data_IF_333056296840
#
_entry.id   IF_333056296840
#
_cell.length_a   1.000
_cell.length_b   1.000
_cell.length_c   1.000
_cell.angle_alpha   90.00
_cell.angle_beta   90.00
_cell.angle_gamma   90.00
#
_symmetry.space_group_name_H-M   'P 1'
#
loop_
_entity.id
_entity.type
_entity.pdbx_description
1 polymer ?
#
# COMPACT_ATOMS: atom_id res chain seq x y z
N UNK A 1 16.07 24.31 14.23
CA UNK A 1 15.46 25.11 13.89
C UNK A 1 15.52 26.53 14.12
N UNK A 2 15.82 27.44 13.08
CA UNK A 2 16.22 28.73 13.37
C UNK A 2 14.41 29.27 13.87
N UNK A 3 14.50 29.84 14.66
CA UNK A 3 13.35 30.61 15.79
C UNK A 3 12.66 32.06 14.82
N UNK A 4 13.32 32.45 13.90
CA UNK A 4 12.80 33.73 13.09
C UNK A 4 12.57 32.70 11.95
N UNK A 5 12.69 31.49 11.11
CA UNK A 5 12.51 31.19 10.28
C UNK A 5 11.89 29.77 10.50
N UNK A 6 10.58 29.44 10.47
CA UNK A 6 9.99 28.12 10.56
C UNK A 6 10.20 27.31 9.12
N UNK A 7 10.84 27.63 8.44
CA UNK A 7 10.81 26.76 7.21
C UNK A 7 12.50 26.53 7.14
N UNK A 8 13.12 26.83 7.57
CA UNK A 8 14.69 26.65 7.21
C UNK A 8 15.49 25.46 8.01
N UNK A 9 16.12 25.02 7.16
CA UNK A 9 16.90 23.59 7.79
C UNK A 9 18.42 24.26 8.31
N UNK A 10 19.08 24.30 9.66
CA UNK A 10 19.96 25.08 9.74
C UNK A 10 20.74 23.75 9.88
N UNK A 11 20.52 22.68 10.01
CA UNK A 11 21.96 21.04 10.24
C UNK A 11 20.80 20.08 10.24
N UNK A 12 21.29 19.12 10.27
CA UNK A 12 20.70 17.46 10.07
C UNK A 12 21.86 17.32 11.48
N UNK A 13 20.83 16.52 12.54
CA UNK A 13 21.46 15.12 13.31
C UNK A 13 21.43 13.92 13.13
N UNK A 14 22.56 12.91 12.84
CA UNK A 14 22.80 12.05 12.26
C UNK A 14 23.08 10.95 13.76
N UNK A 15 22.26 10.17 14.48
CA UNK A 15 22.81 8.86 14.99
C UNK A 15 23.41 7.91 14.09
N UNK A 16 24.70 7.49 14.58
CA UNK A 16 25.48 6.40 13.68
C UNK A 16 24.67 4.97 14.54
N UNK A 17 24.60 4.03 13.96
CA UNK A 17 23.80 2.73 14.17
C UNK A 17 24.42 1.41 13.97
N UNK A 18 24.65 0.73 15.67
CA UNK A 18 25.51 -0.42 15.19
C UNK A 18 24.52 -1.63 15.01
N UNK A 19 24.63 -2.71 13.93
CA UNK A 19 24.10 -4.10 13.28
C UNK A 19 24.70 -4.79 14.61
N UNK A 20 23.36 -5.17 15.01
CA UNK A 20 22.71 -6.03 16.27
C UNK A 20 22.28 -7.25 15.77
N UNK A 21 22.85 -8.51 15.92
CA UNK A 21 22.45 -9.76 15.24
C UNK A 21 21.47 -10.36 16.70
N UNK A 22 19.84 -10.16 15.75
CA UNK A 22 19.05 -10.99 16.46
C UNK A 22 18.92 -12.60 16.99
N UNK A 23 17.87 -13.34 17.80
CA UNK A 23 17.68 -14.51 17.68
C UNK A 23 17.77 -15.60 17.02
N UNK A 24 17.37 -14.48 15.78
CA UNK A 24 16.25 -15.49 14.61
C UNK A 24 17.69 -14.99 13.36
N UNK A 25 18.92 -14.79 14.23
CA UNK A 25 20.10 -14.26 12.58
C UNK A 25 19.42 -12.99 11.58
N UNK A 26 18.46 -12.41 11.82
CA UNK A 26 18.58 -11.04 11.44
C UNK A 26 18.86 -9.85 12.21
N UNK A 27 19.75 -9.04 11.25
CA UNK A 27 20.55 -7.66 11.61
C UNK A 27 19.38 -6.50 11.86
N UNK A 28 19.54 -6.17 13.07
CA UNK A 28 18.48 -4.54 13.30
C UNK A 28 19.76 -3.86 13.95
N UNK A 29 19.42 -2.44 13.32
CA UNK A 29 20.15 -1.33 12.98
C UNK A 29 19.30 -0.75 14.79
N UNK A 30 20.64 -0.59 16.10
CA UNK A 30 20.12 0.31 17.33
C UNK A 30 21.35 1.39 17.14
N UNK A 31 20.63 1.87 17.30
CA UNK A 31 20.95 3.50 17.96
C UNK A 31 22.52 3.43 18.85
N UNK A 32 23.74 4.23 18.25
CA UNK A 32 24.54 4.31 19.41
C UNK A 32 24.47 5.87 19.92
N UNK A 33 25.24 5.79 20.96
CA UNK A 33 25.63 7.39 21.82
C UNK A 33 26.29 8.47 20.34
N UNK A 34 26.32 8.06 19.44
CA UNK A 34 26.94 8.82 18.65
C UNK A 34 26.36 9.40 17.85
N UNK A 35 26.22 10.81 17.93
CA UNK A 35 25.92 11.75 17.04
C UNK A 35 26.83 12.99 16.45
N UNK A 36 26.40 12.75 15.08
CA UNK A 36 27.24 13.79 14.40
C UNK A 36 26.41 14.60 13.72
N UNK A 37 26.60 15.96 13.78
CA UNK A 37 25.79 16.98 12.96
C UNK A 37 26.65 17.58 11.91
N UNK A 38 25.64 17.68 10.98
CA UNK A 38 26.46 18.46 9.24
C UNK A 38 25.43 19.81 9.38
N UNK A 39 26.44 21.02 8.71
CA UNK A 39 25.29 21.99 8.32
C UNK A 39 24.35 21.92 7.24
N UNK A 40 23.01 21.92 7.29
CA UNK A 40 22.44 21.70 5.91
C UNK A 40 21.46 23.07 5.98
N UNK A 41 21.52 22.99 4.73
CA UNK A 41 20.33 24.75 4.19
C UNK A 41 18.70 23.78 3.46
N UNK A 42 18.96 22.62 2.96
CA UNK A 42 17.73 22.11 2.76
C UNK A 42 18.12 20.27 2.94
N UNK A 43 16.86 20.08 3.04
CA UNK A 43 17.04 18.04 2.91
C UNK A 43 15.77 17.25 2.15
N UNK A 44 16.18 16.81 1.38
CA UNK A 44 15.22 15.75 0.70
C UNK A 44 15.03 14.84 1.82
N UNK A 45 13.28 14.35 1.39
CA UNK A 45 13.42 12.88 2.65
C UNK A 45 12.70 12.13 1.63
N UNK A 46 13.45 10.90 1.08
CA UNK A 46 13.32 9.55 0.34
C UNK A 46 13.46 8.56 0.93
N UNK A 47 12.15 8.48 1.84
CA UNK A 47 12.65 7.75 3.24
C UNK A 47 11.64 6.38 3.01
N UNK A 48 11.39 6.30 1.95
CA UNK A 48 10.39 5.06 1.26
C UNK A 48 8.58 5.40 1.54
N UNK A 49 7.79 4.38 1.25
CA UNK A 49 6.17 4.98 1.35
C UNK A 49 5.44 4.26 2.59
N UNK A 50 4.77 4.86 2.43
CA UNK A 50 3.37 3.92 3.86
C UNK A 50 2.65 4.24 3.48
N UNK A 51 1.24 2.95 3.85
CA UNK A 51 0.19 2.89 2.58
C UNK A 51 -1.09 4.00 3.79
N UNK A 52 -1.49 4.13 3.29
CA UNK A 52 -2.99 5.10 4.05
C UNK A 52 -4.09 3.89 4.39
N UNK A 53 -4.16 4.20 5.15
CA UNK A 53 -5.90 3.62 5.86
C UNK A 53 -6.80 3.53 4.61
N UNK A 54 -7.96 2.70 4.35
CA UNK A 54 -9.34 3.15 4.02
C UNK A 54 -10.56 2.65 4.58
N UNK A 55 -11.44 3.70 4.57
CA UNK A 55 -12.63 3.51 5.23
C UNK A 55 -12.74 1.62 4.79
N UNK A 56 -13.48 0.78 5.69
CA UNK A 56 -14.53 -0.01 6.24
C UNK A 56 -13.11 -1.40 5.94
N UNK A 57 -11.91 -0.76 5.81
CA UNK A 57 -10.99 -1.88 4.88
C UNK A 57 -9.75 -1.80 6.42
N UNK A 58 -9.75 -3.27 6.85
CA UNK A 58 -8.63 -3.26 7.99
C UNK A 58 -7.21 -2.70 7.12
N UNK A 59 -6.49 -2.34 8.60
CA UNK A 59 -5.51 -1.64 8.22
C UNK A 59 -4.92 -2.09 9.58
N UNK A 60 -3.16 -2.60 8.76
CA UNK A 60 -1.98 -2.75 9.97
C UNK A 60 -1.51 -1.35 9.98
N UNK A 61 -1.48 -0.67 11.09
CA UNK A 61 -0.31 0.74 11.27
C UNK A 61 0.79 0.26 11.11
N UNK A 62 1.27 -0.83 11.99
CA UNK A 62 2.64 -1.07 11.85
C UNK A 62 3.33 -1.53 10.68
N UNK A 63 2.55 -2.08 10.16
CA UNK A 63 3.52 -2.33 9.15
C UNK A 63 2.83 -1.59 7.64
N UNK A 64 2.02 -0.75 7.68
CA UNK A 64 1.38 -0.40 6.68
C UNK A 64 0.79 -0.41 5.57
N UNK A 65 0.15 -1.40 6.44
CA UNK A 65 -0.78 -2.26 4.69
C UNK A 65 -1.65 -3.27 5.32
N UNK A 66 -2.36 -3.61 4.30
CA UNK A 66 -3.95 -4.05 4.54
C UNK A 66 -3.88 -5.75 5.14
N UNK A 67 -3.89 -6.40 6.10
CA UNK A 67 -3.56 -7.65 6.23
C UNK A 67 -4.26 -8.74 5.01
N UNK A 68 -3.73 -9.66 4.54
CA UNK A 68 -4.04 -10.31 3.76
C UNK A 68 -3.37 -11.75 3.57
N UNK A 69 -3.84 -12.82 2.80
CA UNK A 69 -3.30 -13.80 2.58
C UNK A 69 -3.15 -14.33 1.01
N UNK A 70 -2.27 -14.29 0.24
CA UNK A 70 -2.12 -14.44 -1.13
C UNK A 70 -2.83 -13.16 -1.48
N UNK A 71 -2.49 -11.79 -1.54
CA UNK A 71 -3.54 -11.48 -1.99
C UNK A 71 -5.26 -10.76 -1.22
N UNK A 72 -6.14 -11.76 -1.01
CA UNK A 72 -7.24 -11.59 -0.08
C UNK A 72 -7.45 -11.12 1.08
N UNK A 73 -8.32 -10.35 1.32
CA UNK A 73 -8.41 -9.54 2.83
C UNK A 73 -8.44 -10.46 3.89
N UNK A 74 -7.75 -10.46 4.76
CA UNK A 74 -8.52 -10.74 6.07
C UNK A 74 -9.40 -9.92 7.02
N UNK A 75 -10.07 -10.68 7.87
CA UNK A 75 -10.87 -10.26 8.63
C UNK A 75 -10.31 -9.68 10.07
N UNK A 76 -10.36 -8.33 10.12
CA UNK A 76 -10.52 -7.18 11.32
C UNK A 76 -10.73 -8.68 12.41
N UNK A 77 -11.81 -8.79 12.40
CA UNK A 77 -12.14 -9.43 14.49
C UNK A 77 -11.51 -10.95 14.27
N UNK A 78 -11.20 -11.79 13.36
CA UNK A 78 -11.22 -13.29 12.97
C UNK A 78 -9.45 -12.87 11.92
N UNK A 79 -8.71 -12.91 12.69
CA UNK A 79 -7.77 -13.29 11.09
C UNK A 79 -7.63 -14.46 10.51
N UNK A 80 -8.39 -15.27 11.13
CA UNK A 80 -8.04 -16.63 10.08
C UNK A 80 -9.33 -16.72 8.79
N UNK A 81 -10.28 -15.78 9.13
CA UNK A 81 -11.52 -15.64 8.32
C UNK A 81 -11.12 -14.77 7.14
N UNK A 82 -10.92 -15.11 5.86
CA UNK A 82 -10.97 -14.00 4.76
C UNK A 82 -12.55 -13.43 4.07
N UNK A 83 -11.85 -12.17 3.97
CA UNK A 83 -13.20 -11.65 3.28
C UNK A 83 -13.38 -12.02 2.23
N UNK A 84 -14.83 -12.20 1.68
CA UNK A 84 -15.30 -12.34 0.46
C UNK A 84 -14.78 -11.21 -0.40
N UNK A 85 -14.61 -11.75 -1.94
CA UNK A 85 -14.73 -10.55 -3.07
C UNK A 85 -13.85 -9.13 -2.64
N UNK A 86 -13.24 -9.34 -1.65
CA UNK A 86 -12.02 -8.62 -1.30
C UNK A 86 -10.55 -8.75 -1.34
N UNK A 87 -9.68 -7.89 -2.27
CA UNK A 87 -8.37 -8.11 -2.60
C UNK A 87 -7.48 -7.16 -2.74
N UNK A 88 -6.42 -7.30 -2.54
CA UNK A 88 -5.14 -6.36 -2.49
C UNK A 88 -4.44 -6.55 -3.41
N UNK A 89 -3.24 -5.83 -3.41
CA UNK A 89 -2.44 -6.18 -4.72
C UNK A 89 -1.19 -5.02 -4.50
N UNK A 90 0.05 -5.39 -4.94
CA UNK A 90 0.87 -4.22 -4.71
C UNK A 90 1.29 -3.65 -3.43
N UNK A 91 1.89 -2.64 -2.90
CA UNK A 91 2.74 -1.87 -1.58
C UNK A 91 1.86 -2.41 -0.89
N UNK A 92 0.56 -1.85 -1.04
CA UNK A 92 -0.62 -1.53 -0.08
C UNK A 92 -1.14 -3.52 0.47
N UNK A 93 -0.78 -4.32 -0.32
CA UNK A 93 -0.67 -5.88 0.26
C UNK A 93 0.76 -6.41 1.19
N UNK A 94 1.78 -5.75 0.74
CA UNK A 94 3.00 -6.62 1.20
C UNK A 94 4.14 -5.62 1.61
N UNK A 95 3.52 -3.91 1.79
CA UNK A 95 4.56 -2.55 1.68
C UNK A 95 5.41 -2.67 0.91
N UNK A 96 6.17 -1.19 1.10
CA UNK A 96 6.64 -0.93 -0.51
C UNK A 96 8.19 -1.47 -0.19
N UNK A 97 8.62 -2.17 -0.62
CA UNK A 97 9.51 -3.61 -1.15
C UNK A 97 9.75 -4.18 -2.51
N UNK A 98 10.76 -5.10 -2.55
CA UNK A 98 11.13 -5.22 -4.10
C UNK A 98 11.51 -4.13 -4.97
N UNK A 99 11.50 -5.09 -6.18
CA UNK A 99 12.11 -4.21 -7.30
C UNK A 99 10.92 -4.00 -7.94
N UNK A 100 10.92 -3.59 -9.46
CA UNK A 100 9.97 -3.25 -10.79
C UNK A 100 8.97 -5.09 -10.77
N UNK A 101 9.98 -5.21 -11.39
CA UNK A 101 9.53 -6.94 -11.61
C UNK A 101 8.68 -7.91 -10.52
N UNK A 102 9.00 -7.29 -9.22
CA UNK A 102 8.07 -8.09 -7.61
C UNK A 102 6.53 -7.68 -8.19
N UNK A 103 6.18 -6.77 -8.33
CA UNK A 103 4.83 -6.21 -8.67
C UNK A 103 4.20 -7.24 -9.49
N UNK A 104 4.56 -7.26 -10.73
CA UNK A 104 3.73 -8.71 -11.81
C UNK A 104 3.52 -9.96 -10.61
N UNK A 105 4.82 -10.15 -10.18
CA UNK A 105 4.64 -11.49 -9.33
C UNK A 105 3.46 -11.47 -8.41
N UNK A 106 3.53 -10.25 -7.34
CA UNK A 106 2.74 -10.05 -6.86
C UNK A 106 1.10 -9.94 -6.91
N UNK A 107 0.86 -9.49 -7.99
CA UNK A 107 -0.02 -9.34 -8.82
C UNK A 107 -0.53 -10.39 -9.64
N UNK A 108 0.05 -11.54 -9.99
CA UNK A 108 -0.14 -12.69 -10.43
C UNK A 108 -0.72 -13.74 -9.20
N UNK A 109 0.10 -13.68 -8.02
CA UNK A 109 -0.52 -14.38 -6.97
C UNK A 109 -2.16 -13.79 -6.41
N UNK A 110 -1.96 -12.55 -6.12
CA UNK A 110 -3.73 -12.21 -5.71
C UNK A 110 -4.51 -12.70 -7.06
N UNK A 111 -4.34 -12.47 -8.07
CA UNK A 111 -4.96 -12.84 -9.56
C UNK A 111 -5.41 -14.77 -9.18
N UNK A 112 -4.74 -15.48 -8.92
CA UNK A 112 -4.78 -16.64 -8.96
C UNK A 112 -5.90 -17.03 -7.85
N UNK A 113 -5.52 -16.36 -6.64
CA UNK A 113 -6.28 -16.48 -5.39
C UNK A 113 -7.75 -16.26 -5.86
N UNK A 114 -7.92 -14.62 -6.53
CA UNK A 114 -8.72 -15.08 -7.24
C UNK A 114 -10.04 -15.82 -8.05
N UNK A 115 -9.09 -16.23 -8.42
CA UNK A 115 -9.82 -17.57 -9.81
C UNK A 115 -9.74 -18.37 -9.02
N UNK A 116 -8.99 -18.86 -7.70
CA UNK A 116 -9.77 -20.09 -7.29
C UNK A 116 -10.91 -19.68 -6.01
N UNK A 117 -10.95 -18.70 -5.34
CA UNK A 117 -12.36 -18.50 -5.14
C UNK A 117 -13.10 -18.61 -5.58
N UNK A 118 -13.03 -17.75 -7.05
CA UNK A 118 -14.20 -17.95 -7.97
C UNK A 118 -14.63 -19.37 -8.56
N UNK A 119 -13.79 -20.35 -8.65
CA UNK A 119 -14.43 -21.59 -9.08
C UNK A 119 -14.57 -22.37 -8.01
N UNK A 120 -13.82 -22.21 -7.21
CA UNK A 120 -14.60 -22.86 -5.85
C UNK A 120 -15.84 -22.60 -5.28
N UNK A 121 -16.04 -21.24 -5.31
CA UNK A 121 -17.59 -20.89 -4.68
C UNK A 121 -18.37 -21.20 -6.33
N UNK A 122 -18.91 -22.27 -5.92
CA UNK A 122 -20.51 -22.06 -6.91
C UNK A 122 -21.07 -20.83 -6.87
N UNK A 123 -20.66 -20.08 -7.64
CA UNK A 123 -21.47 -18.74 -7.95
C UNK A 123 -23.05 -19.38 -8.36
N UNK A 124 -23.86 -19.47 -7.46
CA UNK A 124 -25.16 -19.16 -7.78
C UNK A 124 -25.02 -18.27 -8.70
N UNK A 125 -25.37 -17.97 -9.86
CA UNK A 125 -25.39 -17.31 -11.62
C UNK A 125 -26.51 -16.61 -10.62
N UNK A 126 -26.83 -15.28 -10.86
CA UNK A 126 -27.90 -14.61 -10.35
C UNK A 126 -28.52 -14.14 -9.17
N UNK A 127 -27.82 -14.36 -7.80
CA UNK A 127 -27.96 -13.13 -7.03
C UNK A 127 -27.68 -11.97 -7.71
N UNK A 128 -28.91 -11.42 -8.33
CA UNK A 128 -29.18 -9.79 -8.73
C UNK A 128 -28.67 -9.29 -8.18
N UNK A 129 -27.02 -8.93 -8.26
CA UNK A 129 -27.27 -7.08 -7.72
C UNK A 129 -28.37 -6.29 -8.22
N UNK A 130 -28.81 -6.01 -7.09
CA UNK A 130 -29.97 -4.67 -7.66
C UNK A 130 -28.98 -3.38 -7.59
N UNK A 131 -27.51 -3.64 -7.55
CA UNK A 131 -26.88 -2.49 -7.66
C UNK A 131 -26.81 -1.43 -8.82
N UNK A 132 -26.91 0.05 -9.18
CA UNK A 132 -26.87 0.53 -10.57
C UNK A 132 -25.28 0.15 -10.93
N UNK A 133 -25.25 -0.03 -12.51
CA UNK A 133 -23.96 -0.28 -12.98
C UNK A 133 -23.28 1.57 -12.79
N UNK A 134 -21.67 0.97 -12.03
CA UNK A 134 -20.95 1.74 -11.65
C UNK A 134 -20.78 3.28 -12.59
N UNK A 135 -21.18 2.92 -13.68
CA UNK A 135 -21.33 4.46 -14.72
C UNK A 135 -22.03 4.87 -14.46
N UNK A 136 -23.52 4.65 -14.31
CA UNK A 136 -24.50 4.98 -13.56
C UNK A 136 -24.78 5.42 -12.59
N UNK A 137 -23.80 5.18 -11.24
CA UNK A 137 -23.77 5.74 -9.98
C UNK A 137 -22.69 7.03 -9.62
N UNK A 138 -21.71 6.71 -11.10
CA UNK A 138 -20.71 7.77 -11.03
C UNK A 138 -21.42 9.09 -11.85
N UNK A 139 -22.13 8.98 -12.64
CA UNK A 139 -23.15 9.89 -12.88
C UNK A 139 -23.99 10.24 -12.15
N UNK A 140 -25.16 9.53 -11.29
CA UNK A 140 -25.51 10.44 -10.97
C UNK A 140 -25.31 11.11 -9.06
N UNK A 141 -23.83 11.15 -8.88
CA UNK A 141 -22.85 11.64 -8.29
C UNK A 141 -22.05 12.81 -9.01
N UNK A 142 -22.17 12.79 -10.26
CA UNK A 142 -21.61 13.80 -11.06
C UNK A 142 -19.89 13.76 -10.53
N UNK A 143 -19.78 12.31 -10.31
CA UNK A 143 -18.31 12.39 -10.50
C UNK A 143 -17.44 12.23 -11.56
N UNK A 144 -16.71 12.93 -11.96
CA UNK A 144 -15.53 13.28 -13.37
C UNK A 144 -14.76 12.25 -12.95
N UNK A 145 -14.82 11.07 -13.96
CA UNK A 145 -13.81 9.97 -14.15
C UNK A 145 -13.64 9.48 -15.88
N UNK A 146 -12.39 9.39 -15.98
CA UNK A 146 -11.74 9.12 -17.48
C UNK A 146 -12.32 7.84 -17.63
N UNK A 147 -12.82 7.71 -18.98
CA UNK A 147 -13.65 6.72 -19.64
C UNK A 147 -12.49 6.05 -19.75
N UNK A 148 -12.61 4.46 -20.66
CA UNK A 148 -11.32 3.99 -21.36
C UNK A 148 -11.24 4.29 -23.22
N UNK A 149 -12.44 5.16 -23.38
CA UNK A 149 -12.30 5.92 -24.71
C UNK A 149 -11.40 7.19 -24.38
N UNK A 150 -11.40 7.64 -23.23
CA UNK A 150 -11.04 9.26 -22.96
C UNK A 150 -9.41 8.70 -23.02
N UNK A 151 -9.24 7.13 -22.05
CA UNK A 151 -7.50 6.62 -21.54
C UNK A 151 -7.15 6.60 -23.27
N UNK A 152 -7.82 5.82 -24.44
CA UNK A 152 -7.26 5.76 -25.88
C UNK A 152 -6.90 6.90 -26.56
N UNK A 153 -7.55 8.12 -26.29
CA UNK A 153 -7.16 9.19 -26.69
C UNK A 153 -5.62 9.81 -25.84
N UNK A 154 -5.54 9.49 -24.85
CA UNK A 154 -4.53 9.88 -23.70
C UNK A 154 -3.39 8.77 -24.69
N UNK A 155 -3.29 7.61 -24.22
CA UNK A 155 -2.48 6.77 -24.89
C UNK A 155 -2.04 6.85 -26.34
N UNK A 156 -2.67 7.41 -26.96
CA UNK A 156 -2.52 7.36 -28.56
C UNK A 156 -1.48 8.86 -28.54
N UNK A 157 -1.81 9.69 -27.40
CA UNK A 157 -0.75 10.81 -27.21
C UNK A 157 0.67 11.18 -26.91
N UNK A 158 0.53 10.20 -26.07
CA UNK A 158 1.71 9.60 -25.37
C UNK A 158 3.01 8.93 -26.25
#
# INVERSE_FOLDING_TARGET
MDPENDQKVEKISMVRNQLVKMEDGSLVPQASAEINEAPTGLVFRSIGYYGKPLSDLPFDQKTGTIPNECGQVKDPEDGNILREREYVAGWIKRGPSGVIGTNKQDAVETVHRMLETFLNEKMEAGKNCNNPDIVTLLENRKVEYVSFADWKLIDAHE
#
